data_IF_623614928986
#
_entry.id   IF_623614928986
#
_cell.length_a   1.000
_cell.length_b   1.000
_cell.length_c   1.000
_cell.angle_alpha   90.00
_cell.angle_beta   90.00
_cell.angle_gamma   90.00
#
_symmetry.space_group_name_H-M   'P 1'
#
loop_
_entity.id
_entity.type
_entity.pdbx_description
1 polymer ?
#
# COMPACT_ATOMS: atom_id res chain seq x y z
N UNK A 1 -31.69 -14.20 1.21
CA UNK A 1 -30.62 -13.04 0.45
C UNK A 1 -29.39 -13.79 1.86
N UNK A 2 -29.68 -14.54 3.21
CA UNK A 2 -28.45 -14.45 3.77
C UNK A 2 -28.10 -15.69 3.73
N UNK A 3 -28.52 -16.89 3.06
CA UNK A 3 -28.62 -18.08 2.74
C UNK A 3 -27.77 -18.72 2.13
N UNK A 4 -26.67 -17.61 1.20
CA UNK A 4 -25.54 -17.89 0.70
C UNK A 4 -24.13 -17.93 1.66
N UNK A 5 -24.61 -16.79 2.60
CA UNK A 5 -23.53 -16.80 3.48
C UNK A 5 -23.56 -17.76 4.80
N UNK A 6 -24.91 -17.85 4.91
CA UNK A 6 -25.45 -19.00 6.21
C UNK A 6 -25.46 -20.40 5.55
N UNK A 7 -24.72 -20.98 4.52
CA UNK A 7 -25.09 -22.84 4.39
C UNK A 7 -24.09 -23.32 5.38
N UNK A 8 -24.12 -23.03 6.18
CA UNK A 8 -23.82 -24.50 7.39
C UNK A 8 -21.88 -24.51 7.47
N UNK A 9 -21.96 -23.13 7.35
CA UNK A 9 -20.27 -22.90 8.43
C UNK A 9 -19.05 -22.72 7.13
N UNK A 10 -19.72 -23.12 5.63
CA UNK A 10 -18.57 -23.20 4.55
C UNK A 10 -18.13 -21.54 4.31
N UNK A 11 -18.83 -20.75 4.56
CA UNK A 11 -18.60 -19.63 4.09
C UNK A 11 -17.20 -18.63 4.96
N UNK A 12 -16.97 -18.92 6.38
CA UNK A 12 -15.88 -19.09 7.39
C UNK A 12 -14.88 -19.78 6.56
N UNK A 13 -14.77 -20.61 5.84
CA UNK A 13 -13.54 -20.93 5.14
C UNK A 13 -12.95 -20.19 3.61
N UNK A 14 -14.00 -19.90 3.00
CA UNK A 14 -13.86 -19.58 1.63
C UNK A 14 -13.24 -18.00 1.51
N UNK A 15 -14.29 -16.87 3.04
CA UNK A 15 -13.55 -15.54 2.65
C UNK A 15 -12.46 -15.33 3.78
N UNK A 16 -11.62 -15.83 4.54
CA UNK A 16 -10.44 -15.35 4.77
C UNK A 16 -9.32 -16.34 3.32
N UNK A 17 -9.59 -16.91 2.44
CA UNK A 17 -8.75 -16.91 1.70
C UNK A 17 -9.02 -15.71 0.25
N UNK A 18 -10.01 -15.48 0.53
CA UNK A 18 -10.27 -14.25 -0.19
C UNK A 18 -9.72 -12.83 0.18
N UNK A 19 -9.33 -12.77 1.89
CA UNK A 19 -9.35 -11.33 2.25
C UNK A 19 -7.48 -12.18 2.11
N UNK A 20 -6.78 -12.79 2.15
CA UNK A 20 -5.14 -13.01 2.37
C UNK A 20 -5.19 -12.64 0.91
N UNK A 21 -5.48 -12.96 -0.17
CA UNK A 21 -5.52 -12.23 -1.87
C UNK A 21 -5.58 -10.96 -1.71
N UNK A 22 -6.90 -10.15 -1.03
CA UNK A 22 -6.91 -8.71 -0.95
C UNK A 22 -5.75 -8.27 -0.05
N UNK A 23 -5.25 -8.69 0.77
CA UNK A 23 -4.35 -8.62 1.99
C UNK A 23 -3.02 -8.43 1.14
N UNK A 24 -2.83 -9.84 0.06
CA UNK A 24 -1.70 -9.56 -0.43
C UNK A 24 -1.34 -8.17 -1.58
N UNK A 25 -2.46 -8.32 -2.35
CA UNK A 25 -2.80 -7.02 -3.73
C UNK A 25 -2.64 -6.04 -2.75
N UNK A 26 -2.84 -5.47 -1.37
CA UNK A 26 -3.10 -4.32 -0.56
C UNK A 26 -1.90 -3.69 -0.88
N UNK A 27 -0.95 -5.29 0.32
CA UNK A 27 0.28 -5.21 0.90
C UNK A 27 1.28 -4.73 -0.33
N UNK A 28 1.14 -5.65 -1.37
CA UNK A 28 2.05 -5.23 -2.89
C UNK A 28 2.08 -3.92 -3.00
N UNK A 29 0.86 -3.13 -2.99
CA UNK A 29 0.25 -1.59 -3.96
C UNK A 29 1.02 -0.89 -2.69
N UNK A 30 0.50 -1.01 -1.41
CA UNK A 30 1.15 -0.39 0.09
C UNK A 30 2.35 0.16 0.41
N UNK A 31 3.72 -0.97 -0.24
CA UNK A 31 4.79 -1.23 -0.36
C UNK A 31 5.81 0.22 -1.02
N UNK A 32 5.09 -0.02 -2.45
CA UNK A 32 5.57 1.11 -2.94
C UNK A 32 5.25 2.53 -3.06
N UNK A 33 3.82 2.49 -2.47
CA UNK A 33 3.37 4.06 -2.22
C UNK A 33 4.28 4.60 -1.18
N UNK A 34 4.24 3.41 -0.30
CA UNK A 34 5.62 4.42 0.77
C UNK A 34 6.93 4.62 0.74
N UNK A 35 7.42 3.58 -0.38
CA UNK A 35 8.45 3.59 -0.71
C UNK A 35 9.05 4.81 -1.83
N UNK A 36 8.11 5.27 -2.13
CA UNK A 36 7.94 6.47 -3.07
C UNK A 36 7.63 8.19 -2.51
N UNK A 37 7.12 7.86 -1.34
CA UNK A 37 7.04 8.74 -0.64
C UNK A 37 8.04 9.48 0.43
N UNK A 38 8.71 8.10 0.67
CA UNK A 38 10.61 8.35 1.34
C UNK A 38 11.34 9.00 0.12
N UNK A 39 11.51 8.49 -1.25
CA UNK A 39 12.17 8.67 -2.48
C UNK A 39 12.16 10.57 -2.76
N UNK A 40 11.02 11.07 -2.87
CA UNK A 40 10.70 11.82 -2.77
C UNK A 40 10.54 13.33 -1.97
N UNK A 41 10.65 12.84 -0.52
CA UNK A 41 11.58 13.49 0.23
C UNK A 41 13.04 14.15 0.53
N UNK A 42 13.54 12.60 -0.07
CA UNK A 42 15.28 12.94 -0.51
C UNK A 42 15.97 14.08 -1.74
N UNK A 43 14.83 13.75 -2.75
CA UNK A 43 14.82 14.58 -3.78
C UNK A 43 14.94 16.00 -3.87
N UNK A 44 13.52 16.59 -2.66
CA UNK A 44 13.81 17.95 -2.27
C UNK A 44 14.78 18.40 -1.41
N UNK A 45 14.91 17.52 -0.27
CA UNK A 45 16.59 18.17 0.79
C UNK A 45 17.51 18.59 -0.27
N UNK A 46 17.80 17.44 -1.83
CA UNK A 46 19.04 17.99 -2.93
C UNK A 46 18.72 18.99 -3.38
N UNK A 47 17.39 19.12 -4.00
CA UNK A 47 17.08 20.57 -4.19
C UNK A 47 17.48 22.10 -3.76
N UNK A 48 17.24 22.31 -2.87
CA UNK A 48 17.48 23.05 -1.35
C UNK A 48 18.90 23.62 -1.17
N UNK A 49 20.12 22.51 -1.64
CA UNK A 49 20.89 22.35 -1.07
C UNK A 49 21.82 23.01 -2.53
N UNK A 50 21.19 22.84 -3.85
CA UNK A 50 21.86 23.16 -4.77
C UNK A 50 21.64 24.93 -5.30
N UNK A 51 20.25 25.32 -4.65
CA UNK A 51 20.44 26.44 -4.98
C UNK A 51 20.75 27.65 -4.02
N UNK A 52 21.59 26.77 -3.10
CA UNK A 52 22.12 28.29 -1.79
C UNK A 52 23.46 28.36 -2.15
N UNK A 53 24.19 27.37 -3.16
CA UNK A 53 26.02 27.83 -2.99
C UNK A 53 25.94 28.67 -4.91
N UNK A 54 24.82 29.25 -5.45
CA UNK A 54 24.78 30.11 -6.50
C UNK A 54 24.19 30.82 -6.51
N UNK A 55 24.69 31.97 -5.48
CA UNK A 55 24.35 33.66 -5.91
C UNK A 55 25.84 34.19 -5.56
N UNK A 56 26.07 35.36 -6.45
CA UNK A 56 27.46 35.92 -6.54
C UNK A 56 27.97 36.65 -5.25
#
# INVERSE_FOLDING_TARGET
MTDFLAMGGYALYVWPAYGISLITLVLSIVLPIRRHNRLRAEISVLLSQRNEGGSP
#
